data_IF_851502978967
#
_entry.id   IF_851502978967
#
_cell.length_a   1.000
_cell.length_b   1.000
_cell.length_c   1.000
_cell.angle_alpha   90.00
_cell.angle_beta   90.00
_cell.angle_gamma   90.00
#
_symmetry.space_group_name_H-M   'P 1'
#
loop_
_entity.id
_entity.type
_entity.pdbx_description
1 polymer ?
#
# COMPACT_ATOMS: atom_id res chain seq x y z
N UNK A 1 20.58 -4.97 -0.97
CA UNK A 1 19.76 -6.42 -0.16
C UNK A 1 18.44 -5.86 -0.02
N UNK A 2 17.50 -7.19 -0.06
CA UNK A 2 16.23 -6.67 0.18
C UNK A 2 15.53 -7.66 1.31
N UNK A 3 14.61 -7.34 2.07
CA UNK A 3 14.03 -8.29 2.88
C UNK A 3 12.86 -8.96 2.36
N UNK A 4 13.43 -10.25 2.32
CA UNK A 4 12.72 -11.37 1.89
C UNK A 4 11.19 -11.59 2.95
N UNK A 5 9.95 -11.48 1.93
CA UNK A 5 8.90 -11.28 3.19
C UNK A 5 7.52 -12.84 2.18
N UNK A 6 6.59 -12.97 3.01
CA UNK A 6 6.23 -14.58 2.66
C UNK A 6 4.60 -13.95 1.92
N UNK A 7 4.05 -12.46 2.49
CA UNK A 7 2.92 -11.91 1.67
C UNK A 7 3.28 -10.51 1.85
N UNK A 8 1.96 -10.07 1.07
CA UNK A 8 1.53 -8.49 0.99
C UNK A 8 1.71 -7.76 2.23
N UNK A 9 0.95 -8.29 3.47
CA UNK A 9 0.60 -7.79 4.40
C UNK A 9 2.00 -8.25 5.33
N UNK A 10 2.72 -9.19 5.24
CA UNK A 10 4.24 -9.24 5.60
C UNK A 10 5.14 -7.72 5.35
N UNK A 11 5.02 -7.70 4.23
CA UNK A 11 5.78 -6.17 3.64
C UNK A 11 5.37 -5.62 4.23
N UNK A 12 4.22 -5.12 4.26
CA UNK A 12 3.63 -4.06 5.21
C UNK A 12 3.69 -3.94 6.32
N UNK A 13 3.77 -5.18 7.12
CA UNK A 13 4.06 -5.02 8.50
C UNK A 13 5.96 -4.60 8.56
N UNK A 14 6.41 -5.33 7.69
CA UNK A 14 7.81 -5.13 8.00
C UNK A 14 7.95 -3.60 7.95
N UNK A 15 7.48 -2.93 6.60
CA UNK A 15 8.17 -1.68 6.83
C UNK A 15 7.61 -0.60 7.71
N UNK A 16 6.52 -1.00 8.29
CA UNK A 16 6.09 0.04 9.80
C UNK A 16 7.00 -0.34 10.86
N UNK A 17 7.57 -1.30 11.01
CA UNK A 17 8.03 -2.27 12.23
C UNK A 17 9.82 -1.26 11.46
N UNK A 18 9.91 -0.94 10.71
CA UNK A 18 11.32 -0.38 10.18
C UNK A 18 11.03 1.15 10.12
N UNK A 19 9.99 2.16 10.74
CA UNK A 19 9.46 3.28 10.75
C UNK A 19 9.81 3.29 9.32
N UNK A 20 9.43 2.78 8.05
CA UNK A 20 9.40 3.72 6.46
C UNK A 20 8.00 3.95 6.33
N UNK A 21 7.75 3.64 7.17
CA UNK A 21 5.71 4.09 7.24
C UNK A 21 4.68 4.11 8.41
N UNK A 22 3.80 5.21 8.25
CA UNK A 22 3.47 5.51 9.52
C UNK A 22 2.13 4.52 9.73
N UNK A 23 1.38 4.55 10.91
CA UNK A 23 0.07 4.14 11.08
C UNK A 23 -0.92 4.42 10.18
N UNK A 24 -0.99 5.72 9.53
CA UNK A 24 -2.01 5.74 8.66
C UNK A 24 -2.12 4.89 7.36
N UNK A 25 -0.87 5.06 7.11
CA UNK A 25 0.01 4.04 5.69
C UNK A 25 -0.29 3.22 5.48
N UNK A 26 0.08 2.35 7.18
CA UNK A 26 -0.16 1.00 7.66
C UNK A 26 -1.69 0.61 6.88
N UNK A 27 -2.68 1.44 7.55
CA UNK A 27 -3.91 0.70 7.61
C UNK A 27 -4.64 1.21 6.14
N UNK A 28 -4.29 2.02 5.62
CA UNK A 28 -4.31 2.01 3.96
C UNK A 28 -4.11 1.05 2.97
N UNK A 29 -2.76 0.97 3.13
CA UNK A 29 -2.10 -0.22 1.91
C UNK A 29 -2.57 -1.38 2.53
N UNK A 30 -2.79 -1.94 4.03
CA UNK A 30 -3.26 -3.19 4.28
C UNK A 30 -4.97 -2.84 3.97
N UNK A 31 -5.83 -2.12 3.86
CA UNK A 31 -7.01 -1.69 3.17
C UNK A 31 -6.97 -2.17 1.85
N UNK A 32 -5.75 -1.47 1.02
CA UNK A 32 -5.39 -1.96 -0.49
C UNK A 32 -5.42 -3.21 -0.80
N UNK A 33 -4.62 -4.00 -0.16
CA UNK A 33 -4.30 -5.37 0.37
C UNK A 33 -5.81 -6.30 0.35
N UNK A 34 -6.65 -6.00 1.41
CA UNK A 34 -7.76 -6.40 1.24
C UNK A 34 -8.63 -6.06 -0.01
N UNK A 35 -8.28 -5.04 -0.28
CA UNK A 35 -9.44 -4.55 -1.62
C UNK A 35 -9.01 -5.42 -2.80
N UNK A 36 -7.56 -5.52 -2.99
CA UNK A 36 -7.13 -6.46 -4.11
C UNK A 36 -7.70 -7.83 -4.04
N UNK A 37 -8.04 -8.48 -2.67
CA UNK A 37 -8.30 -9.58 -2.41
C UNK A 37 -10.04 -9.93 -3.10
N UNK A 38 -10.96 -9.04 -2.69
CA UNK A 38 -12.10 -8.98 -3.32
C UNK A 38 -11.74 -8.84 -4.98
N UNK A 39 -11.45 -7.60 -5.58
CA UNK A 39 -11.42 -7.67 -7.02
C UNK A 39 -11.16 -8.98 -7.84
N UNK A 40 -9.89 -9.59 -6.84
CA UNK A 40 -9.92 -10.77 -7.82
C UNK A 40 -10.23 -11.91 -7.38
N UNK A 41 -10.84 -12.70 -6.24
CA UNK A 41 -11.94 -13.49 -5.93
C UNK A 41 -12.64 -13.34 -5.89
N UNK A 42 -13.58 -12.32 -5.76
CA UNK A 42 -15.01 -11.70 -5.61
C UNK A 42 -15.33 -10.49 -6.12
N UNK A 43 -15.08 -10.43 -7.23
CA UNK A 43 -15.18 -8.70 -8.39
C UNK A 43 -16.80 -9.01 -8.30
N UNK A 44 -17.95 -9.63 -8.39
CA UNK A 44 -19.23 -9.97 -8.56
C UNK A 44 -20.11 -9.46 -7.65
N UNK A 45 -19.14 -9.22 -5.84
CA UNK A 45 -19.44 -8.47 -5.24
C UNK A 45 -18.90 -7.14 -4.78
N UNK A 46 -18.31 -6.34 -5.72
CA UNK A 46 -17.53 -5.24 -5.13
C UNK A 46 -18.83 -4.01 -5.37
N UNK A 47 -18.86 -3.35 -4.56
CA UNK A 47 -20.18 -2.34 -4.53
C UNK A 47 -19.59 -1.49 -5.84
N UNK A 48 -20.18 -0.96 -6.61
CA UNK A 48 -20.16 0.30 -7.23
C UNK A 48 -19.64 1.44 -6.76
N UNK A 49 -20.52 1.71 -5.44
CA UNK A 49 -20.24 2.66 -5.07
C UNK A 49 -18.67 3.24 -4.14
N UNK A 50 -18.16 2.20 -3.98
CA UNK A 50 -16.60 1.65 -3.57
C UNK A 50 -16.27 2.69 -4.66
N UNK A 51 -15.79 1.93 -5.99
CA UNK A 51 -15.39 2.11 -7.26
C UNK A 51 -15.42 3.67 -7.54
N UNK A 52 -16.95 4.14 -6.99
CA UNK A 52 -17.29 5.64 -7.29
C UNK A 52 -16.39 6.76 -6.59
N UNK A 53 -16.43 6.01 -5.18
CA UNK A 53 -15.81 7.16 -4.21
C UNK A 53 -14.00 6.93 -4.45
N UNK A 54 -13.26 5.56 -4.34
CA UNK A 54 -11.89 5.75 -5.18
C UNK A 54 -11.77 6.82 -6.48
N UNK A 55 -12.20 6.48 -7.19
CA UNK A 55 -12.82 7.48 -8.93
C UNK A 55 -12.75 8.77 -8.43
N UNK A 56 -13.33 9.58 -7.48
CA UNK A 56 -13.52 10.64 -7.29
C UNK A 56 -12.68 11.63 -6.81
N UNK A 57 -12.25 10.31 -5.02
CA UNK A 57 -11.51 10.67 -4.40
C UNK A 57 -9.72 10.63 -4.81
N UNK A 58 -9.80 10.06 -5.94
CA UNK A 58 -8.07 9.65 -6.51
C UNK A 58 -7.37 8.95 -5.63
N UNK A 59 -7.84 8.01 -4.89
CA UNK A 59 -7.40 7.49 -3.90
C UNK A 59 -5.87 6.56 -4.02
N UNK A 60 -5.90 6.29 -5.22
CA UNK A 60 -5.01 5.50 -5.90
C UNK A 60 -3.35 6.62 -5.81
N UNK A 61 -3.82 7.72 -5.61
CA UNK A 61 -2.90 8.42 -5.60
C UNK A 61 -1.64 8.48 -4.77
N UNK A 62 -2.19 8.02 -3.23
CA UNK A 62 -1.79 7.93 -2.13
C UNK A 62 -0.97 6.60 -2.19
N UNK A 63 -1.18 5.61 -2.87
CA UNK A 63 -0.07 4.74 -3.30
C UNK A 63 1.28 5.01 -4.07
N UNK A 64 1.04 5.93 -4.85
CA UNK A 64 2.43 6.38 -5.50
C UNK A 64 3.06 7.24 -4.81
N UNK A 65 2.48 8.32 -3.78
CA UNK A 65 2.96 9.11 -3.00
C UNK A 65 3.71 8.44 -1.85
N UNK A 66 3.06 7.17 -1.02
CA UNK A 66 3.58 6.36 -0.65
C UNK A 66 5.12 5.53 -0.71
N UNK A 67 4.83 5.21 -2.44
CA UNK A 67 6.07 4.72 -3.15
C UNK A 67 7.37 5.86 -3.14
N UNK A 68 7.04 6.90 -4.01
CA UNK A 68 8.14 7.49 -4.12
C UNK A 68 8.95 8.07 -2.94
N UNK A 69 7.95 8.28 -1.26
CA UNK A 69 8.90 8.46 -0.51
C UNK A 69 9.31 7.24 0.15
N UNK A 70 8.90 6.56 -0.35
CA UNK A 70 10.00 4.76 0.09
C UNK A 70 10.49 5.31 -1.21
N UNK A 71 11.24 5.39 -1.96
CA UNK A 71 11.82 5.62 -3.17
C UNK A 71 12.79 6.38 -3.15
N UNK A 72 12.71 7.97 -2.35
CA UNK A 72 13.35 8.64 -1.71
C UNK A 72 14.41 8.91 -0.29
N UNK A 73 13.45 7.30 0.54
CA UNK A 73 14.25 7.17 2.06
C UNK A 73 15.31 5.80 1.08
N UNK A 74 14.97 5.47 0.43
CA UNK A 74 16.20 4.15 -0.54
C UNK A 74 17.27 5.09 -0.82
N UNK A 75 17.01 6.02 -1.60
CA UNK A 75 18.84 6.91 -2.08
C UNK A 75 19.15 7.08 -0.90
N UNK A 76 18.64 8.11 0.47
CA UNK A 76 19.30 8.37 1.28
C UNK A 76 20.34 7.48 1.81
N UNK A 77 19.91 5.97 1.83
CA UNK A 77 20.74 4.86 2.04
C UNK A 77 21.88 4.53 1.36
N UNK A 78 21.67 4.60 0.06
CA UNK A 78 22.64 4.02 -1.34
C UNK A 78 23.27 4.83 -1.86
N UNK A 79 23.13 6.31 -1.76
CA UNK A 79 23.94 7.25 -2.47
C UNK A 79 24.18 8.39 -1.29
N UNK A 80 24.81 7.93 -0.46
CA UNK A 80 24.96 8.64 1.13
C UNK A 80 26.14 10.11 0.37
#
# INVERSE_FOLDING_TARGET
>A
MGITTDSYKESVRKLFELGLINEEEYKFLNSVISFRNIVVHAYAVVERRVIEKIMKERSYRKILEIAEKLREKAKEYWDP
#
